data_IF_665719536214
#
_entry.id   IF_665719536214
#
_cell.length_a   1.000
_cell.length_b   1.000
_cell.length_c   1.000
_cell.angle_alpha   90.00
_cell.angle_beta   90.00
_cell.angle_gamma   90.00
#
_symmetry.space_group_name_H-M   'P 1'
#
loop_
_entity.id
_entity.type
_entity.pdbx_description
1 polymer ?
#
# COMPACT_ATOMS: atom_id res chain seq x y z
N UNK A 1 -8.70 16.95 -5.42
CA UNK A 1 -9.86 16.70 -4.81
C UNK A 1 -10.25 15.18 -5.76
N UNK A 2 -9.85 14.16 -4.71
CA UNK A 2 -10.35 12.82 -4.62
C UNK A 2 -11.97 12.81 -5.25
N UNK A 3 -12.59 12.81 -6.18
CA UNK A 3 -14.13 12.66 -6.08
C UNK A 3 -14.58 11.38 -5.19
N UNK A 4 -14.13 10.48 -4.11
CA UNK A 4 -14.89 9.42 -3.39
C UNK A 4 -14.09 10.13 -2.07
N UNK A 5 -14.81 10.20 -1.08
CA UNK A 5 -14.90 10.53 -0.05
C UNK A 5 -14.54 9.50 1.38
N UNK A 6 -15.59 8.39 1.06
CA UNK A 6 -15.48 7.27 2.30
C UNK A 6 -15.35 5.93 0.66
N UNK A 7 -14.15 5.16 1.84
CA UNK A 7 -14.18 4.08 0.82
C UNK A 7 -14.26 2.63 1.78
N UNK A 8 -15.09 1.43 1.20
CA UNK A 8 -15.33 0.35 2.22
C UNK A 8 -14.51 -0.93 1.41
N UNK A 9 -13.40 -1.24 2.17
CA UNK A 9 -12.95 -2.59 1.97
C UNK A 9 -13.08 -4.07 2.93
N UNK A 10 -14.06 -4.86 2.23
CA UNK A 10 -14.09 -6.12 2.28
C UNK A 10 -13.62 -7.13 2.23
N UNK A 11 -12.91 -7.69 3.78
CA UNK A 11 -11.93 -8.49 3.43
C UNK A 11 -10.62 -7.99 4.36
N UNK A 12 -10.42 -8.41 5.12
CA UNK A 12 -9.24 -7.75 5.93
C UNK A 12 -7.94 -8.68 5.67
N UNK A 13 -7.87 -9.80 5.11
CA UNK A 13 -6.90 -11.13 4.42
C UNK A 13 -5.97 -10.32 3.54
N UNK A 14 -4.79 -10.38 3.16
CA UNK A 14 -3.55 -10.30 2.58
C UNK A 14 -4.28 -8.86 1.53
N UNK A 15 -4.66 -9.23 0.68
CA UNK A 15 -5.32 -8.66 -0.82
C UNK A 15 -5.60 -7.37 -0.05
N UNK A 16 -7.13 -7.66 0.92
CA UNK A 16 -7.97 -6.30 1.28
C UNK A 16 -7.13 -5.38 2.17
N UNK A 17 -6.22 -5.65 2.78
CA UNK A 17 -5.33 -4.95 3.37
C UNK A 17 -4.43 -4.33 2.72
N UNK A 18 -3.28 -4.72 1.49
CA UNK A 18 -2.85 -4.22 0.92
C UNK A 18 -3.79 -2.98 -0.13
N UNK A 19 -5.04 -3.12 -0.40
CA UNK A 19 -6.05 -2.35 -0.94
C UNK A 19 -6.00 -0.79 0.27
N UNK A 20 -6.55 -1.14 1.25
CA UNK A 20 -6.57 -0.57 2.66
C UNK A 20 -5.42 0.46 2.20
N UNK A 21 -4.28 -0.23 2.83
CA UNK A 21 -3.07 0.43 2.65
C UNK A 21 -2.92 1.32 1.70
N UNK A 22 -3.03 1.24 0.39
CA UNK A 22 -2.92 1.92 -0.58
C UNK A 22 -3.75 2.77 -0.75
N UNK A 23 -4.96 2.86 -0.46
CA UNK A 23 -5.74 3.68 -0.86
C UNK A 23 -5.62 4.96 0.30
N UNK A 24 -5.14 4.25 1.92
CA UNK A 24 -4.59 4.90 2.96
C UNK A 24 -3.71 5.80 2.27
N UNK A 25 -2.38 5.26 1.50
CA UNK A 25 -1.96 6.08 1.31
C UNK A 25 -1.49 7.31 0.22
N UNK A 26 -2.97 7.12 -0.36
CA UNK A 26 -2.96 8.23 -1.29
C UNK A 26 -4.21 8.67 -1.09
N UNK A 27 -4.11 8.85 0.06
CA UNK A 27 -4.99 10.43 0.97
C UNK A 27 -6.58 9.74 1.38
N UNK A 28 -7.12 8.90 0.54
CA UNK A 28 -8.20 7.98 0.75
C UNK A 28 -8.75 7.88 2.54
N UNK A 29 -9.96 8.46 3.01
CA UNK A 29 -10.73 7.81 4.29
C UNK A 29 -11.29 5.91 3.77
N UNK A 30 -10.87 5.37 4.54
CA UNK A 30 -11.11 3.68 4.34
C UNK A 30 -11.17 3.42 5.61
N UNK A 31 -12.46 2.61 5.82
CA UNK A 31 -13.01 2.06 6.44
C UNK A 31 -12.58 -0.05 6.03
N UNK A 32 -12.14 -0.84 6.92
CA UNK A 32 -11.85 -2.29 6.44
C UNK A 32 -12.36 -2.78 7.15
N UNK A 33 -13.28 -3.25 6.66
CA UNK A 33 -14.65 -4.78 7.19
C UNK A 33 -14.13 -6.12 6.83
N UNK A 34 -14.66 -6.80 7.78
CA UNK A 34 -14.71 -8.42 7.59
C UNK A 34 -15.67 -9.26 8.54
N UNK A 35 -15.62 -10.17 8.04
CA UNK A 35 -16.30 -11.18 9.42
C UNK A 35 -15.87 -11.19 10.78
N UNK A 36 -16.58 -11.27 11.99
CA UNK A 36 -15.90 -11.45 13.22
C UNK A 36 -15.05 -12.88 13.37
N UNK A 37 -13.83 -12.83 14.15
CA UNK A 37 -13.01 -13.45 14.34
C UNK A 37 -12.12 -14.13 12.84
N UNK A 38 -12.05 -13.52 11.52
CA UNK A 38 -11.76 -14.29 10.58
C UNK A 38 -10.63 -15.08 10.70
N UNK A 39 -10.75 -16.34 9.74
CA UNK A 39 -9.68 -17.52 9.73
C UNK A 39 -8.37 -17.30 8.39
N UNK A 40 -8.12 -15.95 8.00
CA UNK A 40 -7.62 -15.45 7.42
C UNK A 40 -5.78 -15.79 7.96
N UNK A 41 -5.05 -17.12 7.26
CA UNK A 41 -3.57 -17.46 7.09
C UNK A 41 -2.74 -16.48 7.53
N UNK A 42 -2.73 -15.33 6.34
CA UNK A 42 -1.65 -14.77 6.32
C UNK A 42 -1.94 -13.23 7.06
N UNK A 43 -2.05 -13.56 8.42
CA UNK A 43 -2.11 -12.71 9.02
C UNK A 43 -1.05 -11.62 9.01
N UNK A 44 0.33 -12.03 9.17
CA UNK A 44 1.43 -11.23 9.18
C UNK A 44 1.57 -10.43 8.22
N UNK A 45 0.37 -10.68 6.94
CA UNK A 45 0.72 -9.71 5.40
C UNK A 45 -0.47 -9.09 5.54
N UNK A 46 -1.01 -8.77 6.77
CA UNK A 46 -2.83 -8.28 6.42
C UNK A 46 -2.62 -7.66 7.78
N UNK A 47 -4.49 -6.70 7.95
CA UNK A 47 -4.46 -6.21 9.18
C UNK A 47 -5.49 -6.97 10.01
N UNK A 48 -5.39 -7.94 9.45
CA UNK A 48 -6.13 -9.17 10.04
C UNK A 48 -5.93 -9.40 11.99
N UNK A 49 -4.96 -9.24 12.22
CA UNK A 49 -4.67 -9.19 13.92
C UNK A 49 -5.08 -7.93 14.39
N UNK A 50 -5.74 -6.74 13.98
CA UNK A 50 -6.62 -5.94 14.77
C UNK A 50 -8.20 -6.56 14.79
N UNK A 51 -8.32 -7.61 14.46
CA UNK A 51 -9.96 -7.93 15.01
C UNK A 51 -9.67 -8.69 15.84
N UNK A 52 -8.35 -8.83 15.97
CA UNK A 52 -8.18 -10.07 17.76
C UNK A 52 -7.33 -8.86 18.76
N UNK A 53 -6.18 -8.49 18.48
CA UNK A 53 -5.44 -8.03 19.16
C UNK A 53 -5.92 -6.49 19.33
N UNK A 54 -6.80 -5.91 19.11
CA UNK A 54 -7.08 -4.74 18.74
C UNK A 54 -6.52 -3.58 17.68
N UNK A 55 -5.16 -4.04 17.27
CA UNK A 55 -4.68 -3.24 16.33
C UNK A 55 -3.56 -4.34 15.53
N UNK A 56 -3.02 -3.91 14.42
CA UNK A 56 -2.39 -4.36 13.40
C UNK A 56 -1.41 -3.36 12.51
N UNK A 57 -0.11 -3.34 12.62
CA UNK A 57 0.81 -2.89 11.61
C UNK A 57 1.09 -3.17 10.85
N UNK A 58 0.64 -2.61 8.94
CA UNK A 58 1.57 -3.29 8.23
C UNK A 58 2.13 -2.08 7.37
N UNK A 59 3.63 -2.38 7.16
CA UNK A 59 4.32 -1.43 6.48
C UNK A 59 4.37 -0.23 6.44
N UNK A 60 3.86 0.19 8.01
CA UNK A 60 4.24 1.84 9.14
C UNK A 60 2.59 1.72 8.77
N UNK A 61 1.70 1.66 8.06
CA UNK A 61 -0.13 1.68 8.67
C UNK A 61 -0.46 1.19 9.80
N UNK A 62 -1.00 2.04 10.79
CA UNK A 62 -1.73 1.22 11.70
C UNK A 62 -2.98 0.90 11.77
N UNK A 63 -3.95 -0.21 11.24
CA UNK A 63 -5.25 -0.74 11.52
C UNK A 63 -5.77 -1.00 12.60
N UNK A 64 -6.93 -0.03 13.65
CA UNK A 64 -7.49 -0.55 14.86
C UNK A 64 -8.87 -0.88 14.94
N UNK A 65 -9.11 -1.81 15.22
CA UNK A 65 -10.61 -2.14 15.50
C UNK A 65 -11.33 -1.43 16.15
N UNK A 66 -12.01 -1.09 15.70
CA UNK A 66 -13.51 -0.48 15.86
C UNK A 66 -14.80 -1.75 16.86
N UNK A 67 -15.00 -1.57 17.72
CA UNK A 67 -15.77 -2.48 18.56
C UNK A 67 -17.42 -1.87 18.35
N UNK A 68 -17.60 -0.83 17.86
CA UNK A 68 -19.14 -0.59 17.16
C UNK A 68 -18.92 0.88 16.62
N UNK A 69 -20.19 1.06 15.65
CA UNK A 69 -19.82 2.21 14.82
C UNK A 69 -19.83 3.26 15.44
N UNK A 70 -19.65 3.93 16.35
CA UNK A 70 -19.57 5.10 17.02
C UNK A 70 -17.98 5.74 16.94
N UNK A 71 -17.55 4.55 17.44
CA UNK A 71 -16.28 4.31 17.95
C UNK A 71 -15.43 4.43 16.43
N UNK A 72 -15.93 3.51 15.46
CA UNK A 72 -15.49 3.28 14.14
C UNK A 72 -15.49 5.22 13.39
N UNK A 73 -16.34 5.89 13.67
CA UNK A 73 -16.32 7.44 13.19
C UNK A 73 -14.77 8.13 14.04
N UNK A 74 -14.57 8.01 15.44
CA UNK A 74 -13.89 8.35 16.17
C UNK A 74 -12.74 8.32 15.87
N UNK A 75 -12.47 6.66 15.58
CA UNK A 75 -11.19 6.38 14.63
C UNK A 75 -10.78 6.60 13.02
N UNK A 76 -11.64 6.75 11.99
CA UNK A 76 -11.60 7.34 11.14
C UNK A 76 -11.52 8.39 11.08
N UNK A 77 -11.46 9.52 12.57
CA UNK A 77 -11.09 10.79 12.55
C UNK A 77 -9.95 11.44 12.82
N UNK A 78 -8.82 10.35 13.11
CA UNK A 78 -7.68 10.23 13.58
C UNK A 78 -7.15 9.79 12.33
N UNK A 79 -6.68 10.44 11.28
CA UNK A 79 -5.56 10.70 10.30
C UNK A 79 -4.82 9.87 9.97
N UNK A 80 -4.22 8.90 11.62
CA UNK A 80 -2.87 8.28 11.46
C UNK A 80 -3.25 6.71 11.53
N UNK A 81 -4.80 6.47 11.42
CA UNK A 81 -5.28 5.03 11.66
C UNK A 81 -6.18 4.64 10.14
N UNK A 82 -6.23 3.67 10.06
CA UNK A 82 -7.04 2.54 9.29
C UNK A 82 -8.32 2.10 10.03
N UNK A 83 -9.57 2.79 10.43
CA UNK A 83 -10.41 1.74 10.90
C UNK A 83 -10.74 0.33 10.59
N UNK A 84 -11.07 -0.39 11.56
CA UNK A 84 -11.36 -1.86 11.01
C UNK A 84 -12.72 -2.48 12.19
N UNK A 85 -13.70 -2.96 11.28
CA UNK A 85 -14.78 -3.53 12.03
C UNK A 85 -15.18 -4.65 11.75
N UNK A 86 -16.41 -5.25 12.77
CA UNK A 86 -16.62 -6.73 12.02
C UNK A 86 -18.03 -6.79 12.27
N UNK A 87 -18.49 -5.03 12.47
CA UNK A 87 -19.89 -4.91 12.25
C UNK A 87 -20.90 -5.67 11.49
N UNK A 88 -22.31 -6.14 11.77
CA UNK A 88 -22.90 -6.72 10.16
C UNK A 88 -23.05 -5.69 9.02
N UNK A 89 -22.69 -6.26 8.06
CA UNK A 89 -22.67 -5.06 6.47
C UNK A 89 -23.47 -4.33 6.65
N UNK A 90 -24.65 -4.72 6.66
CA UNK A 90 -26.12 -3.97 6.56
C UNK A 90 -26.08 -2.75 7.35
N UNK A 91 -25.84 -3.07 8.47
CA UNK A 91 -25.47 -2.12 9.62
C UNK A 91 -24.24 -0.97 9.36
N UNK A 92 -23.46 -1.34 8.68
CA UNK A 92 -22.02 -0.57 8.43
C UNK A 92 -22.79 0.30 7.50
N UNK A 93 -23.10 -0.50 6.30
CA UNK A 93 -23.16 0.40 4.64
C UNK A 93 -24.85 1.61 5.03
N UNK A 94 -25.29 1.28 5.73
CA UNK A 94 -26.44 2.62 6.52
C UNK A 94 -25.75 3.36 7.42
N UNK A 95 -24.74 2.96 8.29
CA UNK A 95 -24.62 4.15 9.19
C UNK A 95 -23.67 5.35 8.19
N UNK A 96 -22.86 4.21 7.29
CA UNK A 96 -21.00 4.76 6.29
C UNK A 96 -21.85 4.46 5.35
N UNK A 97 -22.47 5.82 4.59
CA UNK A 97 -23.14 4.36 2.93
C UNK A 97 -21.48 5.10 2.37
N UNK A 98 -21.04 4.09 1.46
CA UNK A 98 -19.36 4.66 0.72
C UNK A 98 -19.54 5.11 -0.98
N UNK A 99 -19.10 5.92 -1.22
CA UNK A 99 -19.10 5.99 -2.75
C UNK A 99 -18.24 4.92 -3.09
N UNK A 100 -17.07 3.96 -2.63
CA UNK A 100 -17.15 2.59 -3.17
C UNK A 100 -16.67 1.82 -2.16
N UNK A 101 -17.36 1.01 -2.45
CA UNK A 101 -17.17 -0.66 -2.11
C UNK A 101 -16.31 -1.53 -2.43
N UNK A 102 -15.43 -1.82 -2.12
CA UNK A 102 -14.36 -2.94 -2.65
C UNK A 102 -14.05 -3.88 -2.43
N UNK A 103 -14.69 -5.36 -2.70
CA UNK A 103 -14.66 -6.73 -2.48
C UNK A 103 -13.43 -7.62 -2.39
N UNK A 104 -12.55 -7.01 -1.27
CA UNK A 104 -11.66 -7.94 -1.38
C UNK A 104 -11.75 -9.41 -0.60
N UNK A 105 -13.07 -10.35 -0.83
CA UNK A 105 -12.80 -11.33 0.12
C UNK A 105 -12.12 -12.58 -0.68
N UNK A 106 -11.75 -12.48 -2.18
CA UNK A 106 -11.09 -13.07 -2.49
C UNK A 106 -11.93 -15.07 -2.43
N UNK A 107 -13.44 -14.73 -2.85
CA UNK A 107 -14.11 -15.78 -2.58
C UNK A 107 -14.24 -16.62 -3.97
N UNK A 108 -13.28 -17.84 -3.54
CA UNK A 108 -12.59 -18.72 -5.00
C UNK A 108 -13.72 -19.67 -5.50
N UNK A 109 -14.80 -20.20 -4.25
CA UNK A 109 -15.26 -21.34 -4.77
C UNK A 109 -17.53 -21.35 -4.56
N UNK A 110 -17.33 -19.84 -4.01
CA UNK A 110 -18.73 -19.57 -3.79
C UNK A 110 -19.01 -18.60 -4.80
N UNK A 111 -20.79 -18.94 -4.86
CA UNK A 111 -21.40 -17.66 -5.79
C UNK A 111 -21.10 -16.51 -5.04
N UNK A 112 -20.78 -15.33 -6.20
CA UNK A 112 -20.32 -13.84 -6.03
C UNK A 112 -21.85 -13.39 -5.95
N UNK A 113 -22.16 -12.84 -4.91
CA UNK A 113 -23.71 -11.59 -4.83
C UNK A 113 -23.30 -10.60 -5.41
N UNK A 114 -24.72 -10.29 -6.05
CA UNK A 114 -24.74 -8.89 -6.70
C UNK A 114 -24.72 -7.81 -5.67
N UNK A 115 -23.80 -7.25 -5.59
CA UNK A 115 -23.21 -6.01 -4.34
C UNK A 115 -23.47 -4.54 -5.07
N UNK A 116 -23.84 -4.25 -6.36
CA UNK A 116 -23.74 -3.11 -7.10
C UNK A 116 -25.08 -1.93 -6.41
N UNK A 117 -26.15 -2.52 -5.68
CA UNK A 117 -27.06 -1.43 -4.67
C UNK A 117 -26.52 -1.25 -3.62
N UNK A 118 -25.13 -1.96 -2.86
CA UNK A 118 -24.26 -1.50 -1.63
C UNK A 118 -23.41 -0.10 -1.57
N UNK A 119 -23.28 0.12 -2.82
CA UNK A 119 -22.13 1.86 -3.48
C UNK A 119 -22.73 2.18 -4.40
N UNK A 120 -22.30 3.19 -5.10
CA UNK A 120 -22.67 3.81 -6.17
C UNK A 120 -21.46 3.39 -7.25
N UNK A 121 -19.80 2.96 -6.39
CA UNK A 121 -19.18 2.38 -7.28
C UNK A 121 -18.65 0.80 -6.06
N UNK A 122 -18.63 -0.32 -7.12
CA UNK A 122 -18.26 -1.08 -6.65
C UNK A 122 -17.35 -1.66 -7.34
N UNK A 123 -16.28 -2.30 -6.76
CA UNK A 123 -14.73 -3.25 -7.20
C UNK A 123 -14.48 -4.52 -7.16
N UNK A 124 -15.00 -5.33 -7.56
CA UNK A 124 -14.93 -6.65 -7.14
C UNK A 124 -12.95 -7.32 -7.74
N UNK A 125 -12.45 -7.51 -6.62
CA UNK A 125 -11.23 -8.59 -6.37
C UNK A 125 -10.99 -9.85 -6.69
N UNK A 126 -10.85 -10.86 -7.65
CA UNK A 126 -11.11 -12.36 -7.48
C UNK A 126 -11.28 -12.85 -8.37
N UNK A 127 -11.79 -14.10 -8.67
CA UNK A 127 -12.04 -14.96 -10.16
C UNK A 127 -13.53 -14.58 -10.47
N UNK A 128 -13.57 -14.45 -11.24
CA UNK A 128 -15.30 -14.70 -11.55
C UNK A 128 -16.28 -13.63 -11.53
N UNK A 129 -15.56 -12.57 -10.86
CA UNK A 129 -16.21 -10.90 -10.96
C UNK A 129 -17.12 -10.51 -12.26
N UNK A 130 -18.20 -9.99 -12.71
CA UNK A 130 -18.34 -9.58 -13.76
C UNK A 130 -19.21 -8.27 -13.32
N UNK A 131 -18.81 -7.72 -14.59
CA UNK A 131 -19.22 -5.95 -14.46
C UNK A 131 -20.72 -5.73 -15.06
N UNK A 132 -21.32 -7.05 -15.67
CA UNK A 132 -22.69 -7.05 -15.94
C UNK A 132 -23.70 -7.60 -14.95
N UNK A 133 -22.87 -8.00 -13.84
CA UNK A 133 -24.39 -8.79 -12.98
C UNK A 133 -23.82 -8.64 -11.15
N UNK A 134 -22.83 -8.40 -10.77
CA UNK A 134 -21.89 -8.26 -9.26
C UNK A 134 -21.06 -7.34 -8.98
N UNK A 135 -20.30 -6.36 -10.12
CA UNK A 135 -19.44 -5.30 -9.85
C UNK A 135 -19.99 -4.36 -10.98
N UNK A 136 -18.95 -2.90 -10.73
CA UNK A 136 -19.20 -1.92 -11.75
C UNK A 136 -18.01 -2.42 -12.25
N UNK A 137 -16.53 -2.68 -11.25
CA UNK A 137 -15.52 -2.89 -11.98
C UNK A 137 -14.66 -3.77 -11.55
N UNK A 138 -14.35 -4.79 -12.22
CA UNK A 138 -13.57 -5.92 -11.58
C UNK A 138 -12.01 -5.90 -12.34
N UNK A 139 -11.03 -6.74 -10.79
CA UNK A 139 -9.63 -6.18 -11.04
C UNK A 139 -9.39 -7.80 -11.57
N UNK A 140 -8.46 -8.20 -12.00
CA UNK A 140 -7.88 -9.63 -12.78
C UNK A 140 -7.15 -9.60 -11.73
N UNK A 141 -7.31 -10.93 -10.89
CA UNK A 141 -6.13 -11.56 -9.48
C UNK A 141 -5.27 -12.61 -10.13
N UNK A 142 -5.71 -13.35 -11.51
CA UNK A 142 -5.07 -14.07 -11.63
C UNK A 142 -3.27 -14.06 -12.10
N UNK A 143 -2.49 -15.04 -11.58
CA UNK A 143 -1.40 -14.87 -12.01
C UNK A 143 -0.69 -14.44 -13.53
N UNK A 144 0.09 -13.76 -14.17
CA UNK A 144 0.81 -13.30 -15.45
C UNK A 144 0.41 -12.00 -15.59
N UNK A 145 0.36 -12.03 -17.31
CA UNK A 145 0.65 -10.74 -17.83
C UNK A 145 -0.76 -9.71 -17.29
N UNK A 146 -1.60 -9.86 -17.34
CA UNK A 146 -2.95 -9.59 -16.62
C UNK A 146 -2.90 -8.85 -15.19
N UNK A 147 -1.93 -9.38 -14.22
CA UNK A 147 -2.34 -9.31 -12.72
C UNK A 147 -2.45 -7.55 -12.93
N UNK A 148 -3.43 -7.52 -11.98
CA UNK A 148 -4.18 -6.08 -11.45
C UNK A 148 -4.84 -5.10 -12.42
N UNK A 149 -5.22 -5.80 -13.81
CA UNK A 149 -5.54 -5.14 -14.40
C UNK A 149 -7.01 -4.54 -14.46
N UNK A 150 -7.32 -3.46 -15.21
CA UNK A 150 -8.71 -3.02 -14.84
C UNK A 150 -9.77 -3.82 -16.01
N UNK A 151 -10.42 -4.46 -15.30
CA UNK A 151 -11.64 -4.71 -16.67
C UNK A 151 -13.12 -3.73 -16.33
N UNK A 152 -13.42 -3.06 -17.24
CA UNK A 152 -14.39 -2.34 -17.20
C UNK A 152 -15.68 -2.64 -17.90
N UNK A 153 -15.33 -3.73 -18.98
CA UNK A 153 -16.46 -4.68 -19.74
C UNK A 153 -16.04 -6.14 -19.50
N UNK A 154 -16.76 -7.01 -19.10
CA UNK A 154 -16.72 -8.63 -19.27
C UNK A 154 -16.67 -8.93 -17.55
N UNK A 155 -15.68 -9.76 -17.36
CA UNK A 155 -15.02 -10.64 -16.64
C UNK A 155 -14.01 -11.02 -16.49
N UNK A 156 -13.70 -11.12 -14.93
CA UNK A 156 -11.88 -11.37 -14.36
C UNK A 156 -12.10 -13.13 -15.04
N UNK A 157 -11.00 -13.71 -15.19
CA UNK A 157 -10.28 -15.26 -15.24
C UNK A 157 -11.13 -15.99 -13.83
N UNK A 158 -11.43 -17.55 -14.50
CA UNK A 158 -12.33 -18.31 -13.42
C UNK A 158 -10.96 -18.28 -12.16
N UNK A 159 -11.68 -19.33 -11.65
CA UNK A 159 -10.19 -19.44 -10.44
C UNK A 159 -9.56 -20.82 -11.12
N UNK A 160 -8.04 -20.85 -11.74
CA UNK A 160 -7.72 -21.54 -12.60
C UNK A 160 -6.53 -21.29 -12.08
N UNK A 161 -5.29 -22.83 -12.29
CA UNK A 161 -4.07 -23.00 -11.97
C UNK A 161 -3.58 -23.53 -10.40
N UNK A 162 -2.74 -23.49 -10.29
CA UNK A 162 -1.92 -24.24 -8.88
C UNK A 162 -1.41 -22.67 -8.50
N UNK A 163 -1.38 -23.16 -7.09
CA UNK A 163 -0.34 -21.70 -6.69
C UNK A 163 0.91 -21.63 -6.99
N UNK A 164 1.61 -20.62 -7.18
CA UNK A 164 3.13 -20.29 -7.82
C UNK A 164 3.73 -20.81 -6.29
N UNK A 165 4.62 -21.66 -6.98
CA UNK A 165 5.94 -22.37 -6.35
C UNK A 165 6.78 -21.28 -5.23
N UNK A 166 7.24 -21.92 -4.41
CA UNK A 166 8.23 -21.32 -3.28
C UNK A 166 9.45 -21.88 -3.41
N UNK A 167 10.32 -21.62 -3.78
CA UNK A 167 11.52 -22.76 -3.63
C UNK A 167 11.19 -24.28 -4.63
N UNK A 168 10.26 -24.10 -5.12
CA UNK A 168 10.01 -25.77 -6.16
C UNK A 168 8.53 -26.09 -5.39
N UNK A 169 8.36 -25.76 -4.80
CA UNK A 169 7.07 -26.00 -3.60
C UNK A 169 5.58 -25.47 -4.16
N UNK A 170 4.92 -26.14 -4.15
CA UNK A 170 3.75 -25.62 -4.99
C UNK A 170 2.34 -26.23 -4.04
N UNK A 171 1.08 -26.94 -4.33
CA UNK A 171 -0.02 -26.30 -2.93
C UNK A 171 0.50 -27.75 -2.22
N UNK A 172 1.41 -28.31 -1.83
CA UNK A 172 1.98 -28.87 -0.58
C UNK A 172 2.13 -28.01 0.25
N UNK A 173 2.64 -26.88 0.46
CA UNK A 173 3.04 -26.20 1.12
C UNK A 173 2.10 -25.95 2.20
N UNK A 174 0.52 -25.86 1.82
CA UNK A 174 -0.83 -25.51 2.79
C UNK A 174 -1.36 -26.67 3.16
N UNK A 175 -1.60 -26.45 4.27
CA UNK A 175 -2.46 -27.14 5.30
C UNK A 175 -3.80 -26.79 5.18
N UNK A 176 -4.68 -28.12 5.30
CA UNK A 176 -6.36 -27.59 5.57
C UNK A 176 -7.06 -28.20 6.09
N UNK A 177 -8.00 -27.61 6.97
CA UNK A 177 -8.30 -27.73 8.51
C UNK A 177 -9.40 -29.28 7.66
N UNK A 178 -9.05 -30.62 8.46
CA UNK A 178 -9.58 -31.64 8.44
C UNK A 178 -10.85 -32.20 8.57
N UNK A 179 -11.42 -31.24 9.48
CA UNK A 179 -12.78 -31.18 9.75
C UNK A 179 -13.31 -29.44 10.35
N UNK A 180 -14.28 -29.95 10.05
CA UNK A 180 -14.83 -28.56 11.02
C UNK A 180 -15.15 -28.20 12.34
N UNK A 181 -14.23 -26.83 12.46
CA UNK A 181 -14.61 -26.51 14.25
C UNK A 181 -13.75 -25.98 14.84
N UNK A 182 -13.19 -25.92 15.93
CA UNK A 182 -11.75 -24.76 16.43
C UNK A 182 -10.74 -24.90 16.17
N UNK A 183 -10.14 -23.90 15.45
CA UNK A 183 -8.19 -24.41 15.19
C UNK A 183 -7.47 -23.98 16.71
N UNK A 184 -6.81 -24.39 16.97
CA UNK A 184 -5.80 -24.28 17.86
C UNK A 184 -4.51 -24.01 17.42
N UNK A 185 -3.57 -23.71 18.26
CA UNK A 185 -2.42 -23.94 18.03
C UNK A 185 -1.25 -22.78 19.21
N UNK A 186 -0.55 -23.40 19.27
CA UNK A 186 1.05 -22.20 20.06
C UNK A 186 1.46 -21.85 19.26
N UNK A 187 1.79 -22.05 17.87
CA UNK A 187 2.64 -21.15 17.17
C UNK A 187 2.53 -20.27 17.17
N UNK A 188 3.34 -19.38 16.38
CA UNK A 188 2.88 -18.04 15.71
C UNK A 188 3.87 -17.87 14.23
N UNK A 189 3.32 -17.05 13.53
CA UNK A 189 3.86 -16.80 12.46
C UNK A 189 5.46 -16.25 12.35
N UNK A 190 6.03 -16.98 11.32
CA UNK A 190 7.40 -16.56 11.11
C UNK A 190 8.00 -18.43 12.57
N UNK A 191 7.40 -18.70 12.75
CA UNK A 191 7.96 -20.07 13.89
C UNK A 191 8.24 -21.43 12.80
N UNK A 192 9.50 -21.31 12.82
CA UNK A 192 9.97 -22.49 12.15
C UNK A 192 9.92 -23.90 12.64
N UNK A 193 9.32 -25.10 11.23
CA UNK A 193 8.87 -25.90 11.61
C UNK A 193 9.46 -27.36 10.77
N UNK A 194 9.33 -28.98 10.96
CA UNK A 194 9.97 -29.25 10.77
C UNK A 194 8.83 -30.90 10.27
N UNK A 195 9.13 -31.29 9.25
CA UNK A 195 7.55 -32.07 8.64
C UNK A 195 7.58 -33.12 9.65
N UNK A 196 6.55 -33.55 10.33
CA UNK A 196 5.75 -34.54 11.18
C UNK A 196 5.59 -34.00 12.11
N UNK A 197 5.92 -33.41 13.27
CA UNK A 197 5.43 -32.62 14.18
C UNK A 197 3.97 -31.77 14.24
N UNK A 198 3.14 -32.12 15.29
CA UNK A 198 2.01 -31.08 15.14
C UNK A 198 2.52 -29.74 15.41
N UNK A 199 1.69 -28.95 14.41
CA UNK A 199 1.96 -27.61 14.64
C UNK A 199 0.44 -26.93 14.61
N UNK A 200 -0.71 -27.88 15.77
CA UNK A 200 -2.10 -27.11 16.12
C UNK A 200 -2.79 -28.40 15.94
N UNK A 201 -4.27 -28.42 16.26
CA UNK A 201 -5.38 -29.45 16.11
C UNK A 201 -6.76 -28.64 15.93
N UNK A 202 -7.91 -29.75 15.21
CA UNK A 202 -9.18 -29.33 15.13
C UNK A 202 -10.15 -30.16 15.84
N UNK A 203 -10.34 -29.47 16.95
CA UNK A 203 -11.35 -30.87 17.26
C UNK A 203 -11.14 -31.79 17.59
N UNK A 204 -9.71 -31.82 18.52
CA UNK A 204 -8.23 -32.93 18.76
C UNK A 204 -7.98 -33.91 17.65
N UNK A 205 -8.23 -33.37 16.03
CA UNK A 205 -7.47 -33.90 15.30
C UNK A 205 -6.00 -33.29 15.07
N UNK A 206 -4.90 -33.98 15.06
CA UNK A 206 -3.65 -33.56 14.78
C UNK A 206 -3.36 -32.69 13.56
N UNK A 207 -2.76 -31.50 13.14
CA UNK A 207 -2.02 -31.12 12.30
C UNK A 207 -0.74 -31.13 11.99
N UNK A 208 -0.66 -31.51 11.07
CA UNK A 208 1.17 -31.89 10.93
C UNK A 208 1.56 -30.74 9.24
N UNK A 209 2.63 -30.19 9.98
CA UNK A 209 3.60 -29.55 9.34
C UNK A 209 3.83 -30.51 7.38
N UNK A 210 3.54 -30.24 6.53
CA UNK A 210 3.93 -31.18 5.33
C UNK A 210 5.47 -31.16 5.06
N UNK A 211 6.22 -29.87 5.25
CA UNK A 211 7.47 -29.76 4.88
C UNK A 211 8.05 -28.81 6.45
N UNK A 212 9.53 -29.22 6.52
CA UNK A 212 10.85 -28.37 6.80
C UNK A 212 10.21 -26.20 6.50
N UNK A 213 10.52 -25.31 7.00
CA UNK A 213 10.31 -24.27 6.91
C UNK A 213 9.88 -23.25 7.65
N UNK A 214 8.89 -22.37 7.18
CA UNK A 214 8.53 -21.26 8.16
C UNK A 214 6.91 -21.06 8.03
N UNK A 215 6.45 -20.60 9.52
CA UNK A 215 5.23 -20.70 9.13
C UNK A 215 5.24 -18.84 8.44
N UNK A 216 4.65 -19.36 7.15
CA UNK A 216 3.96 -17.76 6.99
C UNK A 216 2.76 -17.02 6.71
N UNK A 217 2.25 -18.53 6.45
CA UNK A 217 0.54 -18.25 6.97
C UNK A 217 0.15 -19.24 8.02
N UNK A 218 -0.52 -18.74 9.13
CA UNK A 218 -0.91 -18.99 10.33
C UNK A 218 -2.62 -18.41 10.54
N UNK A 219 -3.23 -19.27 10.44
CA UNK A 219 -4.94 -18.49 11.28
C UNK A 219 -4.66 -18.35 12.82
N UNK A 220 -5.27 -17.53 13.04
CA UNK A 220 -5.17 -17.18 14.36
C UNK A 220 -5.70 -18.81 15.43
N UNK A 221 -5.11 -18.42 16.65
CA UNK A 221 -5.78 -19.44 17.78
C UNK A 221 -7.11 -19.32 18.36
N UNK A 222 -7.98 -19.85 18.11
CA UNK A 222 -9.23 -20.40 18.88
C UNK A 222 -10.46 -19.80 17.46
N UNK A 223 -10.24 -19.68 16.30
CA UNK A 223 -10.77 -19.17 15.19
C UNK A 223 -11.46 -20.49 14.74
N UNK A 224 -13.58 -20.39 14.60
CA UNK A 224 -14.13 -21.31 13.24
C UNK A 224 -13.40 -21.68 12.41
N UNK A 225 -13.03 -22.77 11.79
CA UNK A 225 -12.70 -23.05 10.75
C UNK A 225 -13.62 -24.41 9.59
N UNK A 226 -13.96 -24.36 8.60
CA UNK A 226 -14.62 -25.16 8.48
C UNK A 226 -13.65 -26.03 7.48
N UNK A 227 -13.95 -27.53 7.05
CA UNK A 227 -13.52 -28.33 6.26
C UNK A 227 -12.89 -27.84 5.23
N UNK A 228 -11.78 -28.13 4.76
CA UNK A 228 -10.73 -27.84 4.28
C UNK A 228 -10.74 -26.60 3.40
N UNK A 229 -10.77 -25.74 4.54
CA UNK A 229 -10.61 -23.95 4.88
C UNK A 229 -8.90 -24.27 4.87
N UNK A 230 -7.99 -23.60 4.16
CA UNK A 230 -6.91 -23.01 4.20
C UNK A 230 -6.82 -22.64 6.06
N UNK A 231 -5.13 -23.27 6.83
CA UNK A 231 -5.47 -22.57 8.04
C UNK A 231 -3.73 -22.68 8.08
N UNK A 232 -2.88 -23.20 7.33
CA UNK A 232 -1.44 -23.03 7.36
C UNK A 232 -0.63 -22.37 5.59
N UNK A 233 0.38 -21.84 5.72
CA UNK A 233 0.69 -21.86 4.89
C UNK A 233 2.64 -21.67 5.84
N UNK A 234 3.09 -22.66 4.60
CA UNK A 234 5.34 -22.59 5.28
C UNK A 234 5.38 -22.30 3.75
N UNK A 235 6.38 -21.47 4.26
CA UNK A 235 7.69 -21.00 3.41
C UNK A 235 9.04 -21.96 3.47
N UNK A 236 9.09 -22.91 2.32
CA UNK A 236 10.88 -23.66 2.41
C UNK A 236 11.72 -22.57 2.38
N UNK A 237 11.67 -21.46 1.99
CA UNK A 237 12.86 -20.97 1.44
C UNK A 237 13.72 -20.50 2.96
N UNK A 238 15.38 -20.64 3.14
CA UNK A 238 16.14 -20.39 3.64
C UNK A 238 16.25 -18.63 4.59
N UNK A 239 15.53 -17.96 3.29
CA UNK A 239 14.59 -16.58 3.57
C UNK A 239 13.62 -16.10 3.15
N UNK A 240 12.86 -16.95 3.90
CA UNK A 240 10.89 -16.62 3.80
C UNK A 240 10.62 -15.24 4.00
N UNK A 241 9.70 -14.65 3.16
CA UNK A 241 8.72 -13.76 3.48
C UNK A 241 7.49 -13.71 4.78
N UNK A 242 7.51 -13.64 5.53
CA UNK A 242 6.36 -13.84 6.16
C UNK A 242 5.68 -12.84 7.10
N UNK A 243 6.02 -12.03 6.62
CA UNK A 243 5.70 -10.80 6.77
C UNK A 243 5.75 -9.48 5.89
N UNK A 244 4.70 -8.30 6.12
CA UNK A 244 5.08 -7.22 4.92
C UNK A 244 4.20 -7.63 3.85
N UNK A 245 3.97 -6.89 2.34
CA UNK A 245 3.12 -7.25 1.34
C UNK A 245 3.56 -8.11 0.33
N UNK A 246 2.66 -8.87 -0.01
CA UNK A 246 3.74 -9.65 -1.40
C UNK A 246 2.94 -8.99 -2.64
N UNK A 247 3.94 -9.53 -3.54
CA UNK A 247 4.06 -8.78 -4.82
C UNK A 247 2.08 -8.91 -5.47
N UNK A 248 1.65 -10.25 -4.83
CA UNK A 248 -0.05 -10.15 -5.87
C UNK A 248 -0.58 -9.38 -5.25
N UNK A 249 -0.60 -9.09 -3.45
CA UNK A 249 -1.96 -8.18 -3.21
C UNK A 249 -1.33 -6.56 -3.59
N UNK A 250 0.39 -6.23 -3.86
CA UNK A 250 0.42 -4.91 -3.87
C UNK A 250 0.29 -4.61 -5.70
N UNK A 251 0.23 -5.78 -6.77
CA UNK A 251 -0.19 -5.15 -8.03
C UNK A 251 -1.99 -5.39 -8.17
N UNK A 252 -2.54 -5.83 -7.60
CA UNK A 252 -4.10 -6.29 -7.22
C UNK A 252 -4.05 -4.37 -6.44
N UNK A 253 -3.76 -4.00 -5.33
CA UNK A 253 -4.04 -2.91 -5.04
C UNK A 253 -3.67 -1.38 -6.10
N UNK A 254 -2.80 -1.56 -6.47
CA UNK A 254 -2.27 -0.65 -7.93
C UNK A 254 -3.40 -0.66 -8.53
N UNK A 255 -3.98 -1.66 -9.06
CA UNK A 255 -4.95 -1.96 -10.32
C UNK A 255 -6.09 -1.20 -9.59
N UNK A 256 -6.50 -1.74 -8.29
CA UNK A 256 -7.51 -0.95 -7.81
C UNK A 256 -7.76 0.62 -7.80
N UNK A 257 -6.37 1.46 -7.78
CA UNK A 257 -5.81 2.82 -7.79
C UNK A 257 -5.77 3.11 -8.90
N UNK A 258 -5.51 2.92 -9.82
CA UNK A 258 -6.03 2.71 -11.50
C UNK A 258 -7.31 2.47 -11.91
N UNK A 259 -7.95 1.60 -11.13
CA UNK A 259 -9.75 1.98 -11.85
C UNK A 259 -9.91 3.45 -10.81
N UNK A 260 -9.96 4.06 -9.83
CA UNK A 260 -10.18 4.81 -9.16
C UNK A 260 -9.74 6.30 -9.44
N UNK A 261 -9.04 6.32 -9.97
CA UNK A 261 -8.16 7.27 -11.05
C UNK A 261 -7.44 7.85 -9.52
N UNK A 262 -6.51 7.33 -8.58
CA UNK A 262 -6.06 7.22 -7.27
C UNK A 262 -4.73 7.00 -7.37
N UNK A 263 -3.45 7.10 -8.75
CA UNK A 263 -2.62 6.90 -9.07
C UNK A 263 -1.91 8.20 -9.35
N UNK A 264 -0.97 8.14 -9.05
CA UNK A 264 0.01 9.84 -9.39
C UNK A 264 0.43 9.90 -10.71
N UNK A 265 -0.07 11.12 -11.42
CA UNK A 265 0.44 11.68 -12.48
C UNK A 265 1.89 10.92 -12.88
N UNK A 266 1.78 10.32 -13.51
CA UNK A 266 3.12 9.56 -14.15
C UNK A 266 3.94 11.27 -14.76
N UNK A 267 3.60 11.90 -15.51
CA UNK A 267 4.06 12.67 -16.27
C UNK A 267 4.57 14.25 -14.94
N UNK A 268 4.05 14.48 -14.28
CA UNK A 268 4.49 14.76 -12.55
C UNK A 268 4.94 14.76 -12.36
N UNK A 269 5.84 13.30 -12.31
CA UNK A 269 6.83 12.32 -11.16
C UNK A 269 8.24 12.43 -11.32
N UNK A 270 8.13 12.87 -12.69
CA UNK A 270 10.05 13.20 -13.19
C UNK A 270 9.86 14.23 -14.21
N UNK A 271 10.92 14.92 -14.05
CA UNK A 271 11.76 15.61 -15.19
C UNK A 271 12.20 14.96 -16.39
N UNK A 272 12.41 15.34 -17.18
CA UNK A 272 13.16 14.87 -18.24
C UNK A 272 14.76 14.76 -18.32
N UNK A 273 15.24 15.45 -17.43
CA UNK A 273 16.63 14.97 -17.20
C UNK A 273 16.66 13.66 -15.97
N UNK A 274 15.52 13.20 -15.42
CA UNK A 274 15.36 12.49 -14.38
C UNK A 274 15.07 11.11 -14.99
N UNK A 275 14.73 11.07 -16.12
CA UNK A 275 14.19 9.70 -17.15
C UNK A 275 15.12 8.62 -16.61
N UNK A 276 16.40 9.02 -16.92
CA UNK A 276 17.25 7.53 -16.72
C UNK A 276 17.10 6.55 -15.31
N UNK A 277 16.23 7.03 -14.34
CA UNK A 277 16.24 6.51 -12.71
C UNK A 277 14.87 6.24 -12.64
N UNK A 278 13.90 6.30 -13.84
CA UNK A 278 12.35 6.34 -13.66
C UNK A 278 12.19 4.69 -13.35
N UNK A 279 12.97 3.85 -13.65
CA UNK A 279 12.48 2.22 -13.76
C UNK A 279 13.29 1.71 -12.75
N UNK A 280 14.24 2.20 -12.12
CA UNK A 280 14.97 1.94 -10.50
C UNK A 280 14.60 2.35 -9.64
N UNK A 281 14.49 3.97 -9.27
CA UNK A 281 14.62 4.83 -8.26
C UNK A 281 15.87 5.00 -7.92
N UNK A 282 16.94 4.51 -8.24
CA UNK A 282 18.03 4.04 -7.54
C UNK A 282 18.89 5.79 -7.10
N UNK A 283 18.05 7.01 -7.89
CA UNK A 283 18.26 7.96 -7.41
C UNK A 283 16.96 8.77 -6.99
N UNK A 284 17.10 9.74 -6.37
CA UNK A 284 15.58 10.40 -5.52
C UNK A 284 15.22 11.57 -6.88
N UNK A 285 14.73 11.85 -7.20
CA UNK A 285 13.84 12.41 -8.40
C UNK A 285 13.40 13.74 -7.36
N UNK A 286 13.13 14.69 -8.19
CA UNK A 286 12.74 15.91 -7.75
C UNK A 286 11.58 16.23 -6.57
N UNK A 287 10.76 15.56 -7.19
CA UNK A 287 9.34 15.25 -6.55
C UNK A 287 9.08 14.21 -5.18
N UNK A 288 9.99 13.28 -5.19
CA UNK A 288 10.62 12.81 -3.82
C UNK A 288 11.28 13.88 -3.20
N UNK A 289 12.30 14.44 -3.41
CA UNK A 289 12.64 15.74 -2.56
C UNK A 289 12.22 16.38 -2.07
N UNK A 290 11.08 16.87 -2.78
CA UNK A 290 9.94 18.26 -2.44
C UNK A 290 9.20 17.41 -1.20
N UNK A 291 8.77 16.06 -1.21
CA UNK A 291 8.18 15.37 -0.20
C UNK A 291 9.09 14.73 1.04
N UNK A 292 10.04 14.62 0.96
CA UNK A 292 11.68 14.35 1.67
C UNK A 292 11.39 15.99 2.55
N UNK A 293 12.19 16.86 2.05
CA UNK A 293 11.68 18.18 2.79
C UNK A 293 10.30 18.40 3.33
N UNK A 294 8.70 18.08 2.74
CA UNK A 294 7.69 18.58 3.23
C UNK A 294 7.53 17.74 4.57
N UNK A 295 8.18 16.56 4.82
CA UNK A 295 8.05 15.35 5.55
C UNK A 295 9.08 15.84 6.97
N UNK A 296 10.06 16.88 6.23
CA UNK A 296 11.06 17.11 7.41
C UNK A 296 12.10 15.76 7.58
N UNK A 297 12.23 15.21 6.29
CA UNK A 297 13.39 14.34 6.51
C UNK A 297 14.56 14.28 5.55
N UNK A 298 15.68 13.61 6.10
CA UNK A 298 16.78 14.13 5.49
C UNK A 298 17.37 13.00 5.29
N UNK A 299 17.61 12.21 3.69
CA UNK A 299 18.17 10.74 3.80
C UNK A 299 19.18 10.75 2.39
N UNK A 300 20.31 10.35 2.93
CA UNK A 300 21.56 10.21 2.01
C UNK A 300 21.24 9.14 1.01
N UNK A 301 21.81 9.16 -0.51
CA UNK A 301 21.62 8.33 -1.26
C UNK A 301 21.80 6.90 -0.88
N UNK A 302 22.64 6.77 -0.06
CA UNK A 302 22.80 5.29 0.21
C UNK A 302 21.51 4.82 1.29
N UNK A 303 20.95 5.59 1.84
CA UNK A 303 19.62 5.24 3.18
C UNK A 303 18.52 5.03 1.49
N UNK A 304 18.07 5.75 1.27
CA UNK A 304 17.03 5.42 0.00
C UNK A 304 17.42 4.89 -1.01
N UNK A 305 19.06 3.99 -1.53
CA UNK A 305 19.03 2.81 -1.69
C UNK A 305 18.52 1.75 -1.27
N UNK A 306 18.71 1.55 0.26
CA UNK A 306 18.83 0.48 0.96
C UNK A 306 17.32 0.65 1.76
N UNK A 307 16.45 1.46 0.97
CA UNK A 307 14.72 1.17 0.77
C UNK A 307 14.34 0.01 0.06
N UNK A 308 13.50 -0.95 0.13
CA UNK A 308 12.73 -1.32 -0.90
C UNK A 308 12.06 -0.89 -2.08
N UNK A 309 12.38 -1.49 -3.05
CA UNK A 309 12.02 -1.00 -3.92
C UNK A 309 10.50 -0.39 -4.30
N UNK A 310 9.64 -1.45 -3.49
CA UNK A 310 8.07 -0.72 -3.26
C UNK A 310 8.20 0.46 -2.18
N UNK A 311 9.03 0.79 -0.91
CA UNK A 311 9.17 1.51 -0.20
C UNK A 311 9.15 2.72 -1.12
N UNK A 312 10.33 2.80 -2.21
CA UNK A 312 10.50 3.92 -3.31
C UNK A 312 9.36 4.41 -4.03
N UNK A 313 9.14 3.27 -4.68
CA UNK A 313 7.93 3.31 -5.12
C UNK A 313 6.25 4.52 -4.46
N UNK A 314 6.37 3.88 -3.16
CA UNK A 314 4.85 3.99 -2.02
C UNK A 314 5.37 5.88 -2.06
N UNK A 315 6.23 5.64 -1.83
CA UNK A 315 7.11 7.42 -1.60
C UNK A 315 6.68 8.39 -2.77
N UNK A 316 7.17 7.57 -4.23
CA UNK A 316 7.13 8.58 -5.45
C UNK A 316 5.66 8.55 -5.81
N UNK A 317 4.44 7.80 -5.37
CA UNK A 317 3.07 7.77 -5.40
C UNK A 317 2.65 8.39 -4.36
N UNK A 318 3.06 8.46 -3.03
CA UNK A 318 2.11 9.31 -2.17
C UNK A 318 1.61 10.88 -2.57
N UNK A 319 0.17 10.77 -2.16
CA UNK A 319 -0.10 12.35 -2.12
C UNK A 319 0.70 13.10 -0.84
N UNK A 320 0.95 14.15 -1.05
CA UNK A 320 1.31 15.33 0.17
C UNK A 320 1.00 16.75 -0.15
N UNK A 321 -0.26 16.95 -0.52
CA UNK A 321 -1.30 18.07 -0.77
C UNK A 321 -1.97 18.34 0.64
N UNK A 322 -1.81 17.73 1.42
CA UNK A 322 -2.25 18.47 2.51
C UNK A 322 -0.97 18.23 4.16
N UNK A 323 -1.04 18.52 5.00
CA UNK A 323 -0.54 18.29 6.27
C UNK A 323 -0.90 16.81 7.30
N UNK A 324 -2.20 16.16 6.37
CA UNK A 324 -2.54 14.94 6.77
C UNK A 324 -1.15 14.20 6.18
N UNK A 325 -1.40 13.53 4.18
CA UNK A 325 -0.52 12.84 3.92
C UNK A 325 0.32 13.17 4.43
N UNK A 326 1.41 14.14 4.53
CA UNK A 326 2.95 14.53 5.24
C UNK A 326 2.79 13.51 6.29
N UNK A 327 2.23 13.75 7.26
CA UNK A 327 2.12 12.79 8.24
C UNK A 327 2.12 11.32 7.38
N UNK A 328 1.38 10.98 7.16
CA UNK A 328 1.11 9.27 6.76
C UNK A 328 2.34 9.16 5.94
N UNK A 329 2.98 9.89 4.99
CA UNK A 329 4.45 9.28 4.32
C UNK A 329 5.05 9.70 5.56
N UNK A 330 5.92 10.54 6.56
CA UNK A 330 6.65 10.73 7.40
C UNK A 330 6.64 9.20 7.92
N UNK A 331 5.48 8.92 8.75
CA UNK A 331 5.45 7.58 9.66
C UNK A 331 5.50 6.37 8.74
N UNK A 332 5.10 6.27 7.58
CA UNK A 332 6.21 5.45 6.39
C UNK A 332 7.32 5.25 6.41
N UNK A 333 7.73 6.03 6.16
CA UNK A 333 9.11 6.42 5.85
C UNK A 333 10.15 6.01 6.92
N UNK A 334 9.49 6.49 8.26
CA UNK A 334 9.97 5.97 9.88
C UNK A 334 9.98 4.90 10.06
N UNK A 335 9.33 4.12 9.56
CA UNK A 335 8.97 2.83 9.81
C UNK A 335 10.08 2.21 8.84
N UNK A 336 9.88 2.29 7.57
CA UNK A 336 10.98 1.81 6.75
C UNK A 336 12.40 1.93 7.40
N UNK A 337 12.81 2.91 7.42
CA UNK A 337 14.30 3.14 7.60
C UNK A 337 14.49 2.71 9.26
N UNK A 338 13.26 2.26 10.23
CA UNK A 338 13.85 1.32 11.23
C UNK A 338 13.94 0.16 11.17
N UNK A 339 13.07 -0.75 10.46
CA UNK A 339 13.12 -2.03 9.78
C UNK A 339 13.83 -2.32 8.88
N UNK A 340 14.77 -1.44 8.32
CA UNK A 340 15.79 -1.55 7.73
C UNK A 340 17.48 -1.43 8.62
N UNK A 341 17.19 -1.72 9.67
CA UNK A 341 18.33 -1.39 10.94
C UNK A 341 18.69 -0.02 10.23
N UNK A 342 18.49 1.06 9.90
CA UNK A 342 19.05 2.57 9.37
C UNK A 342 18.82 3.42 11.48
N UNK A 343 19.11 4.08 11.03
CA UNK A 343 19.55 5.28 11.54
C UNK A 343 17.90 6.26 11.75
N UNK A 344 17.91 7.01 13.20
CA UNK A 344 16.83 8.35 12.78
C UNK A 344 17.11 9.05 11.75
N UNK A 345 16.26 9.33 10.59
CA UNK A 345 16.47 10.47 9.99
C UNK A 345 17.03 11.57 10.77
N UNK A 346 17.33 12.21 10.36
CA UNK A 346 17.71 13.67 10.77
C UNK A 346 16.51 14.57 10.19
N UNK A 347 16.06 15.22 11.44
CA UNK A 347 15.01 16.18 11.46
C UNK A 347 15.80 17.54 10.75
N UNK A 348 15.16 18.04 9.62
CA UNK A 348 15.73 19.89 8.85
C UNK A 348 14.84 20.44 9.03
N UNK A 349 15.53 21.69 9.46
CA UNK A 349 14.59 22.91 9.77
C UNK A 349 14.12 23.21 8.58
N UNK A 350 12.91 23.02 7.92
CA UNK A 350 12.21 23.52 6.12
C UNK A 350 12.61 24.77 6.38
N UNK A 351 13.06 25.54 5.23
CA UNK A 351 12.27 26.97 5.14
C UNK A 351 11.43 26.86 4.12
N UNK A 352 10.18 26.77 4.21
CA UNK A 352 9.33 26.65 3.39
C UNK A 352 9.06 27.86 2.87
N UNK A 353 9.75 28.96 3.21
CA UNK A 353 8.74 30.18 2.32
C UNK A 353 9.73 30.05 0.97
N UNK A 354 10.60 29.72 0.42
CA UNK A 354 11.49 30.93 -0.77
C UNK A 354 10.72 30.17 -2.22
N UNK A 355 10.62 28.89 -2.21
CA UNK A 355 10.07 28.55 -3.21
C UNK A 355 8.72 28.34 -3.18
N UNK A 356 8.04 28.54 -2.32
CA UNK A 356 6.21 28.63 -2.04
C UNK A 356 5.81 30.17 -3.04
N UNK A 357 7.03 30.89 -2.89
CA UNK A 357 6.34 32.56 -3.01
C UNK A 357 6.79 32.81 -4.60
N UNK A 358 5.52 32.92 -5.43
CA UNK A 358 5.90 33.37 -6.42
C UNK A 358 6.12 34.34 -7.07
N UNK A 359 6.10 35.49 -6.13
CA UNK A 359 5.83 36.81 -5.82
C UNK A 359 7.58 36.96 -5.97
N UNK A 360 8.64 36.51 -5.17
CA UNK A 360 9.52 36.83 -5.31
C UNK A 360 10.60 35.34 -5.46
N UNK A 361 11.54 35.64 -6.69
CA UNK A 361 12.72 35.02 -7.03
C UNK A 361 13.68 34.96 -5.65
N UNK A 362 14.16 33.90 -5.11
CA UNK A 362 15.31 33.31 -4.02
C UNK A 362 16.84 34.51 -4.53
N UNK A 363 17.31 34.93 -3.76
CA UNK A 363 18.55 35.20 -4.19
C UNK A 363 19.58 34.75 -4.57
N UNK A 364 19.42 33.93 -3.50
CA UNK A 364 20.56 32.49 -4.13
C UNK A 364 20.45 31.85 -5.89
N UNK A 365 19.15 31.76 -6.35
CA UNK A 365 18.60 31.48 -7.20
C UNK A 365 19.68 32.11 -8.65
N UNK A 366 19.41 33.61 -8.59
CA UNK A 366 19.89 34.55 -9.52
C UNK A 366 21.65 34.76 -9.50
N UNK A 367 22.07 34.63 -7.84
CA UNK A 367 23.48 34.41 -7.77
C UNK A 367 24.26 33.33 -8.45
N UNK A 368 23.19 32.27 -7.99
CA UNK A 368 24.30 30.89 -9.17
C UNK A 368 24.32 30.88 -9.99
N UNK A 369 22.98 31.53 -11.18
CA UNK A 369 22.98 31.78 -12.36
C UNK A 369 24.30 32.40 -13.04
N UNK A 370 24.08 33.83 -12.36
CA UNK A 370 24.94 34.53 -12.67
C UNK A 370 26.62 34.34 -12.94
N UNK A 371 26.70 33.25 -11.52
CA UNK A 371 27.93 32.69 -11.37
C UNK A 371 28.37 31.79 -11.98
N UNK A 372 27.23 31.34 -12.95
CA UNK A 372 27.89 29.83 -14.08
C UNK A 372 27.28 30.32 -15.25
N UNK A 373 27.47 32.12 -15.59
CA UNK A 373 27.19 32.36 -16.73
C UNK A 373 25.79 32.06 -17.54
N UNK A 374 24.85 31.99 -17.16
CA UNK A 374 23.15 31.48 -16.78
C UNK A 374 22.60 33.24 -17.10
N UNK A 375 21.31 33.31 -18.33
CA UNK A 375 20.52 34.07 -18.13
C UNK A 375 19.96 34.57 -16.40
N UNK A 376 19.97 35.67 -15.93
CA UNK A 376 19.02 36.34 -14.77
C UNK A 376 17.62 35.41 -14.56
N UNK A 377 16.93 35.26 -14.18
CA UNK A 377 15.90 34.50 -14.11
C UNK A 377 14.84 35.90 -13.23
N UNK A 378 13.46 36.53 -14.21
CA UNK A 378 13.02 37.73 -13.89
C UNK A 378 11.90 37.17 -13.16
N UNK A 379 11.01 37.94 -12.17
CA UNK A 379 9.74 37.65 -11.49
C UNK A 379 8.57 37.00 -12.32
N UNK A 380 8.44 37.73 -13.33
CA UNK A 380 6.90 36.80 -14.24
C UNK A 380 7.58 35.51 -14.75
N UNK A 381 8.72 35.11 -14.87
CA UNK A 381 8.95 34.13 -15.40
C UNK A 381 9.24 32.84 -14.20
N UNK A 382 9.71 33.45 -13.02
CA UNK A 382 9.44 32.45 -11.83
C UNK A 382 7.78 32.54 -11.26
N UNK A 383 7.01 33.15 -11.85
CA UNK A 383 5.68 33.13 -10.89
C UNK A 383 5.01 32.01 -12.15
N UNK A 384 5.50 32.05 -13.55
CA UNK A 384 4.67 31.09 -14.29
C UNK A 384 5.07 29.56 -14.20
N UNK A 385 6.17 29.42 -13.31
CA UNK A 385 6.83 28.26 -12.58
C UNK A 385 5.64 27.64 -12.12
N UNK A 386 5.63 25.85 -12.03
CA UNK A 386 4.86 25.23 -10.90
C UNK A 386 5.83 25.08 -9.69
N UNK A 387 5.19 24.65 -8.39
CA UNK A 387 5.95 24.53 -7.51
C UNK A 387 7.42 24.01 -7.57
N UNK A 388 6.97 22.28 -8.21
CA UNK A 388 7.91 21.43 -8.44
C UNK A 388 9.00 22.10 -9.29
N UNK A 389 8.72 23.15 -10.25
CA UNK A 389 9.95 23.58 -11.01
C UNK A 389 10.55 24.46 -10.19
N UNK A 390 10.01 25.50 -9.68
CA UNK A 390 10.44 26.46 -8.34
C UNK A 390 11.36 25.72 -7.66
N UNK A 391 10.41 24.74 -7.14
CA UNK A 391 11.45 23.68 -6.02
C UNK A 391 12.93 23.23 -6.56
N UNK A 392 12.71 22.40 -7.43
CA UNK A 392 14.43 22.14 -8.47
C UNK A 392 14.73 23.08 -8.15
N UNK A 393 14.93 24.46 -9.04
CA UNK A 393 15.62 25.23 -9.23
C UNK A 393 16.40 25.50 -7.95
N UNK A 394 15.51 25.75 -6.82
CA UNK A 394 16.37 26.05 -5.75
C UNK A 394 16.91 25.33 -4.99
N UNK A 395 16.74 24.03 -5.44
CA UNK A 395 17.51 22.49 -4.98
C UNK A 395 19.11 22.19 -6.18
N UNK A 396 19.00 22.62 -7.60
CA UNK A 396 20.01 22.60 -8.28
C UNK A 396 21.36 24.13 -7.89
N UNK A 397 20.39 24.79 -7.45
CA UNK A 397 21.46 25.88 -7.06
C UNK A 397 22.08 25.77 -5.79
N UNK A 398 21.70 24.71 -4.74
CA UNK A 398 22.37 23.93 -3.79
C UNK A 398 23.97 23.79 -4.07
N UNK A 399 24.80 23.77 -3.30
CA UNK A 399 25.84 23.57 -3.50
C UNK A 399 26.22 22.16 -4.01
N UNK A 400 27.28 22.39 -5.58
CA UNK A 400 27.62 20.93 -5.87
C UNK A 400 26.67 20.71 -7.06
N UNK A 401 25.23 20.92 -7.07
CA UNK A 401 24.02 20.31 -7.93
C UNK A 401 24.48 21.05 -9.05
N UNK A 402 25.09 22.53 -9.62
CA UNK A 402 24.47 23.02 -10.39
C UNK A 402 25.08 22.44 -12.17
N UNK A 403 25.30 21.39 -12.60
CA UNK A 403 25.53 20.70 -13.59
C UNK A 403 24.28 20.50 -14.31
N UNK A 404 23.20 20.23 -13.74
CA UNK A 404 21.99 19.88 -14.83
C UNK A 404 21.06 21.00 -14.94
N UNK A 405 21.47 22.39 -13.90
CA UNK A 405 20.87 23.22 -14.18
C UNK A 405 20.73 23.92 -15.05
N UNK A 406 21.45 23.95 -16.45
CA UNK A 406 20.68 24.17 -17.88
C UNK A 406 20.17 23.59 -18.19
N UNK A 407 20.20 22.29 -18.31
CA UNK A 407 19.51 21.45 -18.60
C UNK A 407 17.75 21.67 -18.00
N UNK A 408 17.87 21.93 -16.96
CA UNK A 408 16.52 22.31 -15.91
C UNK A 408 15.95 23.21 -16.86
N UNK A 409 16.83 24.84 -17.00
CA UNK A 409 16.32 26.17 -17.70
C UNK A 409 15.77 25.46 -19.07
N UNK A 410 16.51 25.41 -20.09
CA UNK A 410 15.74 24.80 -20.89
C UNK A 410 14.22 24.08 -21.23
N UNK A 411 14.39 23.02 -20.70
CA UNK A 411 13.14 21.94 -20.05
C UNK A 411 12.21 22.93 -19.72
N UNK A 412 12.30 23.71 -18.31
CA UNK A 412 11.37 24.69 -18.23
C UNK A 412 11.09 26.05 -18.95
N UNK A 413 11.08 26.12 -19.96
CA UNK A 413 11.04 27.74 -20.88
C UNK A 413 11.82 28.76 -20.11
N UNK A 414 12.98 28.46 -20.01
CA UNK A 414 13.77 29.75 -19.37
C UNK A 414 15.37 30.50 -19.71
N UNK A 415 15.34 29.47 -21.13
CA UNK A 415 16.94 29.44 -21.53
C UNK A 415 16.97 30.48 -22.34
#
# INVERSE_FOLDING_TARGET
MSAFSLMVVRGCGDVGSAVAHALYMQGAKVILHDEPAPAHPRRGMAFADALFAGTATLEGVVAQRAPNLDTLLSIGAIDELVPVCDAPLGELMQAYPPDVLIDARMRKRSAIEDQRTLAPTVVGLGPGFDTRTNCHIAIETAWGECLGYVVREGRTAALEGEPRPLDGVGRERFVYAPTQGVWHTALQIGSRVTKGPSIGHVEGHQVVAPLDGFLRGLSHDGVAVAKRQKIVEIDPRDVPQVFGQGERPRAIAKGVLKALNLHGDAERQFFGFEREFEATLDCMPMSVRLKMDLCGIKLSLAQWRALPAEARRTTLDAQCESHVDVRRLRRFLEWWIREGGGTTPLQIQIDHSDWQVATRVPDQVNYVLASSGLPHLPQPAWARLDDLQRFALCKLTTKGQARTLPVALVEFGLA
#
